data_IF_330396487126
#
_entry.id   IF_330396487126
#
_cell.length_a   1.000
_cell.length_b   1.000
_cell.length_c   1.000
_cell.angle_alpha   90.00
_cell.angle_beta   90.00
_cell.angle_gamma   90.00
#
_symmetry.space_group_name_H-M   'P 1'
#
loop_
_entity.id
_entity.type
_entity.pdbx_description
1 polymer ?
#
# COMPACT_ATOMS: atom_id res chain seq x y z
N UNK A 1 0.72 -2.53 18.41
CA UNK A 1 0.18 -2.75 17.19
C UNK A 1 -0.98 -3.02 17.62
N UNK A 2 -2.08 -1.83 17.11
CA UNK A 2 -3.32 -1.26 17.62
C UNK A 2 -4.53 -2.91 16.62
N UNK A 3 -4.68 -3.64 17.78
CA UNK A 3 -5.21 -4.73 17.09
C UNK A 3 -6.73 -4.61 16.78
N UNK A 4 -7.20 -3.70 17.37
CA UNK A 4 -8.70 -3.00 17.00
C UNK A 4 -9.06 -2.85 15.71
N UNK A 5 -8.05 -2.04 15.51
CA UNK A 5 -8.13 -1.32 13.99
C UNK A 5 -7.44 -2.83 12.89
N UNK A 6 -6.67 -3.81 13.24
CA UNK A 6 -6.78 -4.94 12.31
C UNK A 6 -8.12 -5.39 12.26
N UNK A 7 -8.88 -5.78 13.58
CA UNK A 7 -10.08 -6.65 13.65
C UNK A 7 -11.28 -5.65 12.74
N UNK A 8 -11.23 -4.38 12.75
CA UNK A 8 -12.18 -3.31 12.22
C UNK A 8 -12.14 -3.93 10.85
N UNK A 9 -10.80 -3.56 10.43
CA UNK A 9 -10.35 -3.78 8.46
C UNK A 9 -10.82 -5.28 8.28
N UNK A 10 -10.42 -6.01 8.87
CA UNK A 10 -10.78 -7.30 8.34
C UNK A 10 -12.19 -7.96 8.55
N UNK A 11 -13.16 -6.98 9.32
CA UNK A 11 -14.31 -7.06 9.10
C UNK A 11 -15.33 -5.97 7.94
N UNK A 12 -14.52 -5.36 7.78
CA UNK A 12 -14.55 -4.56 6.16
C UNK A 12 -14.23 -5.53 4.83
N UNK A 13 -13.04 -6.00 4.95
CA UNK A 13 -12.43 -6.52 4.00
C UNK A 13 -13.50 -8.06 3.74
N UNK A 14 -14.24 -8.51 4.63
CA UNK A 14 -14.92 -9.94 4.60
C UNK A 14 -16.16 -9.27 4.15
N UNK A 15 -16.59 -8.37 4.18
CA UNK A 15 -18.01 -7.53 3.92
C UNK A 15 -18.22 -7.46 2.63
N UNK A 16 -16.80 -7.31 1.88
CA UNK A 16 -16.81 -6.50 0.22
C UNK A 16 -17.47 -7.87 -0.42
N UNK A 17 -18.14 -7.22 -1.44
CA UNK A 17 -18.47 -8.62 -3.08
C UNK A 17 -16.83 -8.68 -3.24
N UNK A 18 -17.04 -9.50 -4.24
CA UNK A 18 -15.90 -10.45 -5.22
C UNK A 18 -14.96 -8.94 -5.71
N UNK A 19 -16.05 -8.33 -6.48
CA UNK A 19 -15.76 -7.39 -7.42
C UNK A 19 -15.01 -6.04 -6.65
N UNK A 20 -15.13 -5.66 -4.98
CA UNK A 20 -14.77 -4.37 -4.32
C UNK A 20 -13.69 -5.03 -4.10
N UNK A 21 -13.38 -6.30 -3.88
CA UNK A 21 -12.27 -7.23 -3.50
C UNK A 21 -11.42 -6.60 -4.11
N UNK A 22 -11.56 -7.33 -5.38
CA UNK A 22 -10.92 -7.32 -6.76
C UNK A 22 -10.37 -5.32 -7.15
N UNK A 23 -11.38 -4.96 -6.72
CA UNK A 23 -11.03 -3.65 -7.34
C UNK A 23 -9.79 -2.56 -6.02
N UNK A 24 -10.14 -3.27 -4.58
CA UNK A 24 -9.56 -3.15 -3.64
C UNK A 24 -8.12 -3.75 -3.79
N UNK A 25 -7.89 -4.74 -3.93
CA UNK A 25 -6.63 -5.65 -4.31
C UNK A 25 -5.91 -4.99 -5.52
N UNK A 26 -6.53 -4.53 -6.42
CA UNK A 26 -5.65 -3.62 -7.96
C UNK A 26 -5.53 -2.14 -7.11
N UNK A 27 -5.83 -1.60 -6.05
CA UNK A 27 -5.32 -0.21 -5.75
C UNK A 27 -4.69 -0.53 -4.87
N UNK A 28 -4.48 -1.28 -3.77
CA UNK A 28 -3.41 -1.67 -3.25
C UNK A 28 -1.92 -1.89 -3.94
N UNK A 29 -2.33 -2.55 -5.45
CA UNK A 29 -1.06 -3.02 -6.13
C UNK A 29 -0.25 -1.97 -6.55
N UNK A 30 -1.24 -0.85 -6.71
CA UNK A 30 -1.26 0.49 -7.85
C UNK A 30 -0.14 1.25 -6.25
N UNK A 31 -0.71 1.12 -5.15
CA UNK A 31 0.04 2.17 -4.46
C UNK A 31 1.38 1.62 -4.05
N UNK A 32 1.29 0.34 -3.88
CA UNK A 32 2.41 -1.02 -3.68
C UNK A 32 4.13 0.14 -4.42
N UNK A 33 3.11 0.13 -6.09
CA UNK A 33 4.17 0.20 -7.02
C UNK A 33 4.69 1.78 -7.00
N UNK A 34 3.97 2.27 -6.73
CA UNK A 34 3.99 4.20 -6.82
C UNK A 34 5.02 3.90 -5.25
N UNK A 35 4.77 3.59 -4.48
CA UNK A 35 5.68 3.62 -3.35
C UNK A 35 7.48 3.49 -3.86
N UNK A 36 7.21 1.66 -4.43
CA UNK A 36 8.76 1.15 -4.58
C UNK A 36 9.23 2.15 -5.50
N UNK A 37 8.44 2.62 -6.59
CA UNK A 37 9.19 4.01 -7.57
C UNK A 37 9.10 5.39 -6.72
N UNK A 38 8.80 5.55 -5.83
CA UNK A 38 9.19 7.01 -5.06
C UNK A 38 10.27 6.47 -4.09
N UNK A 39 10.73 5.57 -3.29
CA UNK A 39 11.38 4.91 -2.54
C UNK A 39 13.02 4.51 -3.74
N UNK A 40 13.29 4.27 -4.68
CA UNK A 40 14.15 4.35 -5.95
C UNK A 40 14.25 5.71 -5.94
N UNK A 41 13.58 6.71 -6.55
CA UNK A 41 13.71 8.38 -6.45
C UNK A 41 14.63 8.94 -5.12
N UNK A 42 13.94 8.31 -3.75
CA UNK A 42 14.88 8.98 -2.68
C UNK A 42 15.79 8.78 -2.83
N UNK A 43 16.21 7.14 -2.95
CA UNK A 43 17.64 6.49 -3.11
C UNK A 43 18.32 7.18 -4.18
N UNK A 44 18.08 7.44 -5.30
CA UNK A 44 18.65 8.34 -6.19
C UNK A 44 19.23 9.72 -5.63
N UNK A 45 18.45 10.57 -5.50
CA UNK A 45 18.25 11.72 -4.93
C UNK A 45 19.56 11.45 -3.64
N UNK A 46 19.55 10.54 -2.73
CA UNK A 46 20.13 10.79 -1.34
C UNK A 46 22.02 9.94 -2.17
N UNK A 47 22.25 9.40 -3.20
CA UNK A 47 23.23 9.01 -3.65
C UNK A 47 23.92 10.40 -4.13
N UNK A 48 23.09 11.14 -4.92
CA UNK A 48 23.49 12.42 -5.29
C UNK A 48 23.93 13.49 -4.83
N UNK A 49 23.39 13.44 -3.49
CA UNK A 49 23.69 14.64 -2.43
C UNK A 49 24.79 14.34 -1.37
N UNK A 50 25.31 13.03 -1.73
CA UNK A 50 25.97 12.35 -1.20
C UNK A 50 27.73 11.99 -1.85
N UNK A 51 27.37 12.57 -3.16
CA UNK A 51 28.91 12.74 -3.79
C UNK A 51 28.81 13.95 -3.99
#
# INVERSE_FOLDING_TARGET
MNTQLIDSLVRIILSLSEEERELLNRKIESEQRENLQINAQILDLETRVKQ
#
